data_IF_052940343825
#
_entry.id   IF_052940343825
#
_cell.length_a   1.000
_cell.length_b   1.000
_cell.length_c   1.000
_cell.angle_alpha   90.00
_cell.angle_beta   90.00
_cell.angle_gamma   90.00
#
_symmetry.space_group_name_H-M   'P 1'
#
loop_
_entity.id
_entity.type
_entity.pdbx_description
1 polymer ?
#
# COMPACT_ATOMS: atom_id res chain seq x y z
N UNK A 1 28.09 53.78 -71.08
CA UNK A 1 26.92 53.23 -70.79
C UNK A 1 26.71 52.56 -69.99
N UNK A 2 26.22 52.84 -68.53
CA UNK A 2 26.10 51.93 -67.50
C UNK A 2 24.65 51.85 -67.22
N UNK A 3 23.92 50.66 -67.08
CA UNK A 3 22.91 50.61 -66.41
C UNK A 3 23.03 50.08 -64.82
N UNK A 4 22.31 50.55 -64.14
CA UNK A 4 22.38 50.86 -62.47
C UNK A 4 21.03 49.47 -62.29
N UNK A 5 21.86 48.32 -61.98
CA UNK A 5 20.32 47.78 -61.07
C UNK A 5 20.10 47.61 -59.49
N UNK A 6 19.01 48.07 -59.08
CA UNK A 6 18.81 48.07 -57.66
C UNK A 6 18.75 46.85 -56.91
N UNK A 7 19.49 46.71 -55.77
CA UNK A 7 19.20 45.80 -54.58
C UNK A 7 18.61 45.92 -54.06
N UNK A 8 17.77 44.55 -54.22
CA UNK A 8 16.57 44.04 -53.40
C UNK A 8 16.91 43.51 -51.93
N UNK A 9 16.41 44.31 -51.24
CA UNK A 9 16.85 43.93 -49.79
C UNK A 9 15.87 42.87 -49.53
N UNK A 10 15.62 41.65 -49.21
CA UNK A 10 14.96 40.95 -48.51
C UNK A 10 15.05 40.67 -46.87
N UNK A 11 14.55 41.11 -46.26
CA UNK A 11 13.95 41.62 -45.07
C UNK A 11 13.40 40.07 -44.40
N UNK A 12 14.07 39.24 -43.99
CA UNK A 12 13.96 37.95 -43.27
C UNK A 12 13.85 38.33 -41.68
N UNK A 13 11.84 37.91 -41.36
CA UNK A 13 11.42 37.94 -40.35
C UNK A 13 11.54 36.83 -39.98
N UNK A 14 12.01 36.59 -38.76
CA UNK A 14 12.44 35.44 -37.73
C UNK A 14 11.50 35.79 -36.93
N UNK A 15 10.06 34.65 -37.13
CA UNK A 15 9.01 34.32 -36.18
C UNK A 15 9.57 33.22 -35.35
N UNK A 16 10.06 34.02 -34.38
CA UNK A 16 10.49 32.71 -33.07
C UNK A 16 9.74 32.47 -32.23
N UNK A 17 8.68 31.01 -32.87
CA UNK A 17 7.68 30.56 -31.93
C UNK A 17 8.33 30.06 -30.66
N UNK A 18 8.22 31.08 -29.87
CA UNK A 18 8.39 30.45 -28.60
C UNK A 18 7.15 29.21 -27.90
N UNK A 19 7.81 28.53 -28.47
CA UNK A 19 7.38 26.50 -28.02
C UNK A 19 7.66 27.00 -26.34
N UNK A 20 6.40 27.35 -25.34
CA UNK A 20 6.24 27.51 -23.91
C UNK A 20 6.25 25.93 -23.20
N UNK A 21 7.14 25.14 -23.06
CA UNK A 21 6.85 23.97 -22.42
C UNK A 21 5.87 23.89 -21.70
N UNK A 22 4.27 22.89 -22.00
CA UNK A 22 3.26 22.71 -20.97
C UNK A 22 3.76 21.92 -20.21
N UNK A 23 5.08 21.71 -19.51
CA UNK A 23 5.47 20.84 -18.51
C UNK A 23 5.71 21.76 -17.73
N UNK A 24 5.76 22.87 -17.38
CA UNK A 24 5.68 23.64 -16.19
C UNK A 24 4.31 24.16 -15.14
N UNK A 25 3.20 23.26 -16.00
CA UNK A 25 1.69 23.39 -15.01
C UNK A 25 1.80 22.69 -14.33
N UNK A 26 2.40 21.33 -14.04
CA UNK A 26 1.89 20.20 -12.91
C UNK A 26 2.67 20.62 -11.74
N UNK A 27 3.38 20.97 -11.19
CA UNK A 27 4.16 20.93 -10.27
C UNK A 27 3.61 22.45 -9.11
N UNK A 28 2.63 22.90 -9.71
CA UNK A 28 1.73 23.87 -8.39
C UNK A 28 0.54 23.03 -7.99
N UNK A 29 0.20 21.72 -7.88
CA UNK A 29 -0.39 21.28 -6.83
C UNK A 29 0.00 20.93 -5.51
N UNK A 30 1.09 21.42 -5.30
CA UNK A 30 2.07 21.54 -3.89
C UNK A 30 1.55 21.30 -2.58
N UNK A 31 0.27 20.16 -2.39
CA UNK A 31 -0.45 19.87 -1.04
C UNK A 31 1.39 19.28 -0.78
N UNK A 32 1.88 20.12 0.55
CA UNK A 32 3.12 20.19 1.39
C UNK A 32 2.28 18.99 2.28
N UNK A 33 3.33 17.84 2.40
CA UNK A 33 2.94 16.80 3.46
C UNK A 33 2.36 16.79 4.84
N UNK A 34 3.03 18.08 5.30
CA UNK A 34 2.36 18.65 6.48
C UNK A 34 0.84 18.84 6.44
N UNK A 35 0.48 19.65 5.25
CA UNK A 35 -0.93 19.46 5.40
C UNK A 35 -1.95 18.17 5.33
N UNK A 36 -1.37 17.22 4.85
CA UNK A 36 -2.36 15.63 5.16
C UNK A 36 -2.75 14.99 6.52
N UNK A 37 -1.91 16.00 7.38
CA UNK A 37 -2.18 15.61 9.05
C UNK A 37 -2.34 16.62 9.23
N UNK A 38 -3.18 15.98 10.67
CA UNK A 38 -3.27 17.00 11.62
C UNK A 38 -3.08 16.20 12.99
N UNK A 39 -2.11 16.82 14.04
CA UNK A 39 -2.68 16.77 15.73
C UNK A 39 -3.42 16.96 16.53
N UNK A 40 -3.60 16.22 17.17
CA UNK A 40 -4.50 16.59 18.55
C UNK A 40 -4.71 15.66 19.53
N UNK A 41 -5.66 15.61 20.91
CA UNK A 41 -5.40 14.76 21.85
C UNK A 41 -5.34 13.30 21.64
N UNK A 42 -4.09 12.26 22.04
CA UNK A 42 -4.49 10.93 21.82
C UNK A 42 -5.60 10.42 22.88
N UNK A 43 -6.14 9.51 22.17
CA UNK A 43 -7.68 8.80 22.69
C UNK A 43 -6.16 7.63 23.12
N UNK A 44 -6.96 6.67 23.87
CA UNK A 44 -6.19 5.48 24.90
C UNK A 44 -5.51 4.50 24.06
N UNK A 45 -5.89 4.64 22.18
CA UNK A 45 -5.52 3.07 21.90
C UNK A 45 -4.75 3.93 20.23
N UNK A 46 -4.99 5.36 20.66
CA UNK A 46 -4.16 6.50 19.38
C UNK A 46 -3.04 7.05 19.54
N UNK A 47 -2.15 7.26 18.60
CA UNK A 47 -1.18 8.11 18.37
C UNK A 47 -1.19 9.69 19.01
N UNK A 48 -2.16 10.28 18.50
CA UNK A 48 -2.64 12.01 18.42
C UNK A 48 -2.14 12.58 16.87
N UNK A 49 -2.00 11.39 15.69
CA UNK A 49 -1.84 11.85 14.60
C UNK A 49 -3.29 11.55 14.11
N UNK A 50 -3.72 12.66 13.36
CA UNK A 50 -5.04 12.17 12.20
C UNK A 50 -4.45 11.86 10.94
N UNK A 51 -5.12 11.56 10.08
CA UNK A 51 -4.97 11.59 8.68
C UNK A 51 -6.55 11.57 7.93
N UNK A 52 -6.70 12.17 7.10
CA UNK A 52 -7.82 12.49 6.35
C UNK A 52 -9.23 12.78 7.60
N UNK A 53 -8.71 12.89 8.99
CA UNK A 53 -10.13 13.06 9.74
C UNK A 53 -10.04 11.77 10.52
N UNK A 54 -9.55 10.85 10.07
CA UNK A 54 -9.09 9.13 11.09
C UNK A 54 -7.87 9.53 12.17
N UNK A 55 -8.54 9.11 13.58
CA UNK A 55 -7.05 9.07 14.50
C UNK A 55 -5.99 8.02 14.24
N UNK A 56 -4.78 7.47 14.07
CA UNK A 56 -4.08 6.21 13.64
C UNK A 56 -3.83 5.78 15.41
N UNK A 57 -4.17 4.36 14.77
CA UNK A 57 -3.82 3.92 16.20
C UNK A 57 -2.16 3.17 16.28
N UNK A 58 -1.93 2.98 17.48
CA UNK A 58 -0.72 2.33 18.28
C UNK A 58 -0.71 1.39 17.74
N UNK A 59 0.38 1.15 17.15
CA UNK A 59 1.14 -0.40 16.49
C UNK A 59 1.27 -1.71 17.68
N UNK A 60 0.91 -2.91 17.12
CA UNK A 60 0.73 -3.94 17.92
C UNK A 60 2.40 -4.42 17.99
N UNK A 61 3.04 -4.54 18.78
CA UNK A 61 3.98 -4.94 19.18
C UNK A 61 4.66 -6.49 19.19
N UNK A 62 6.05 -7.32 18.72
CA UNK A 62 6.11 -8.19 18.26
C UNK A 62 5.88 -9.59 19.65
N UNK A 63 5.48 -8.82 20.60
CA UNK A 63 4.91 -9.74 22.11
C UNK A 63 3.20 -9.73 21.72
N UNK A 64 2.41 -9.27 20.87
CA UNK A 64 1.61 -9.34 20.29
C UNK A 64 1.37 -10.80 19.19
N UNK A 65 2.30 -11.14 18.78
CA UNK A 65 2.41 -12.08 17.66
C UNK A 65 1.85 -13.36 17.91
N UNK A 66 1.61 -14.22 19.39
CA UNK A 66 0.92 -15.29 19.75
C UNK A 66 -0.72 -15.00 19.40
N UNK A 67 -1.08 -14.21 19.23
CA UNK A 67 -2.87 -13.83 18.78
C UNK A 67 -2.64 -13.66 17.54
N UNK A 68 -1.96 -13.24 16.62
CA UNK A 68 -1.53 -13.64 15.14
C UNK A 68 -1.85 -15.45 14.71
N UNK A 69 -1.50 -15.94 15.49
CA UNK A 69 -0.99 -17.17 15.66
C UNK A 69 -2.18 -18.15 16.12
N UNK A 70 -3.63 -17.60 16.58
CA UNK A 70 -4.50 -18.03 17.59
C UNK A 70 -5.37 -19.00 16.27
N UNK A 71 -5.18 -20.49 16.96
CA UNK A 71 -6.46 -21.24 16.09
C UNK A 71 -7.60 -21.00 15.60
N UNK A 72 -8.45 -20.20 16.25
CA UNK A 72 -9.45 -19.88 16.10
C UNK A 72 -9.27 -18.74 15.02
N UNK A 73 -8.20 -18.30 14.54
CA UNK A 73 -8.24 -17.36 13.72
C UNK A 73 -8.85 -17.49 12.03
N UNK A 74 -8.45 -19.08 11.58
CA UNK A 74 -9.36 -19.73 10.70
C UNK A 74 -10.89 -19.72 10.52
N UNK A 75 -11.55 -19.99 11.64
CA UNK A 75 -12.64 -19.74 12.09
C UNK A 75 -13.32 -18.62 11.71
N UNK A 76 -13.27 -17.21 12.89
CA UNK A 76 -13.32 -16.48 12.99
C UNK A 76 -13.44 -14.89 12.08
N UNK A 77 -12.25 -15.26 10.67
CA UNK A 77 -11.79 -14.38 10.22
C UNK A 77 -11.88 -15.04 8.67
N UNK A 78 -11.96 -16.27 8.92
CA UNK A 78 -11.66 -16.90 7.14
C UNK A 78 -10.96 -16.94 6.45
N UNK A 79 -9.57 -17.03 7.29
CA UNK A 79 -8.06 -16.68 6.51
C UNK A 79 -8.10 -18.08 5.18
N UNK A 80 -8.51 -19.04 5.38
CA UNK A 80 -8.67 -19.33 4.14
C UNK A 80 -9.42 -18.97 2.34
N UNK A 81 -10.70 -18.69 2.55
CA UNK A 81 -11.14 -17.91 2.31
C UNK A 81 -10.56 -16.38 1.28
N UNK A 82 -9.94 -16.04 2.13
CA UNK A 82 -9.35 -14.74 1.86
C UNK A 82 -7.87 -15.17 1.39
N UNK A 83 -7.37 -16.04 0.64
CA UNK A 83 -6.24 -16.42 0.72
C UNK A 83 -6.97 -17.02 -0.86
N UNK A 84 -7.63 -17.91 -0.56
CA UNK A 84 -8.88 -18.43 -1.73
C UNK A 84 -8.59 -17.20 -3.11
N UNK A 85 -9.70 -15.80 -2.40
CA UNK A 85 -10.01 -14.88 -3.28
C UNK A 85 -8.75 -13.61 -4.02
N UNK A 86 -7.84 -13.90 -3.17
CA UNK A 86 -6.20 -13.76 -3.80
C UNK A 86 -6.54 -13.92 -5.11
N UNK A 87 -6.41 -14.67 -5.57
CA UNK A 87 -6.61 -15.42 -6.95
C UNK A 87 -5.67 -14.82 -7.55
N UNK A 88 -4.24 -15.42 -7.03
CA UNK A 88 -2.92 -15.69 -7.48
C UNK A 88 -2.67 -16.30 -8.76
N UNK A 89 -1.66 -16.06 -9.11
CA UNK A 89 -0.99 -16.95 -10.17
C UNK A 89 0.68 -17.44 -9.70
N UNK A 90 0.96 -18.52 -10.03
CA UNK A 90 1.89 -19.09 -9.86
C UNK A 90 3.39 -18.27 -9.79
N UNK A 91 3.34 -17.53 -10.41
CA UNK A 91 4.39 -16.42 -11.27
C UNK A 91 4.43 -15.37 -10.24
N UNK A 92 3.61 -15.20 -9.43
CA UNK A 92 3.22 -13.56 -8.93
C UNK A 92 4.31 -13.10 -7.93
N UNK A 93 4.88 -12.29 -8.19
CA UNK A 93 5.16 -11.29 -6.35
C UNK A 93 4.47 -11.11 -6.13
N UNK A 94 4.05 -11.49 -4.83
CA UNK A 94 3.54 -10.82 -3.25
C UNK A 94 4.23 -10.08 -2.50
N UNK A 95 3.54 -8.84 -2.19
CA UNK A 95 3.97 -8.05 -0.54
C UNK A 95 2.96 -8.16 0.35
N UNK A 96 3.30 -8.80 1.61
CA UNK A 96 2.38 -9.08 2.49
C UNK A 96 2.95 -8.17 3.37
N UNK A 97 2.53 -6.74 3.66
CA UNK A 97 2.83 -5.72 4.34
C UNK A 97 2.34 -5.72 5.85
N UNK A 98 2.93 -5.41 6.39
CA UNK A 98 2.89 -5.89 8.05
C UNK A 98 2.73 -6.87 8.20
N UNK A 99 3.58 -8.37 7.84
CA UNK A 99 3.68 -9.74 7.79
C UNK A 99 3.61 -10.51 9.19
N UNK A 100 3.86 -9.27 9.98
CA UNK A 100 4.13 -9.79 11.81
C UNK A 100 5.03 -11.09 11.63
N UNK A 101 4.06 -12.08 12.21
CA UNK A 101 4.71 -13.59 12.41
C UNK A 101 4.78 -14.30 11.38
N UNK A 102 4.53 -13.53 10.17
CA UNK A 102 4.35 -14.42 8.66
C UNK A 102 2.94 -15.42 8.20
N UNK A 103 2.23 -15.25 9.38
CA UNK A 103 0.45 -15.87 8.71
C UNK A 103 0.82 -16.56 7.37
N UNK A 104 0.14 -15.07 7.06
CA UNK A 104 -0.31 -15.18 5.20
C UNK A 104 1.25 -15.14 4.71
N UNK A 105 2.22 -14.83 4.93
CA UNK A 105 3.50 -15.38 3.98
C UNK A 105 2.94 -16.90 4.07
N UNK A 106 3.48 -17.35 4.77
CA UNK A 106 3.85 -18.83 4.71
C UNK A 106 2.31 -19.88 4.18
N UNK A 107 1.26 -19.17 3.58
CA UNK A 107 0.46 -19.54 3.06
C UNK A 107 -0.12 -19.23 1.63
N UNK A 108 1.07 -17.80 1.52
CA UNK A 108 0.85 -17.85 0.01
C UNK A 108 1.95 -18.12 -0.53
N UNK A 109 3.24 -18.39 -0.02
CA UNK A 109 4.39 -19.19 -0.49
C UNK A 109 3.99 -20.24 -1.49
N UNK A 110 3.40 -21.43 -1.20
CA UNK A 110 3.04 -22.38 -2.08
C UNK A 110 2.61 -22.14 -2.96
N UNK A 111 1.32 -20.73 -3.18
CA UNK A 111 0.48 -20.78 -4.31
C UNK A 111 1.45 -19.86 -5.71
N UNK A 112 2.48 -19.93 -5.19
CA UNK A 112 3.38 -18.63 -6.40
C UNK A 112 4.96 -19.49 -6.10
N UNK A 113 4.78 -20.74 -6.49
CA UNK A 113 5.79 -21.31 -6.26
C UNK A 113 7.06 -20.69 -7.57
N UNK A 114 6.41 -20.54 -8.68
CA UNK A 114 7.62 -19.47 -9.51
C UNK A 114 7.52 -17.82 -9.17
N UNK A 115 7.27 -17.26 -8.29
CA UNK A 115 6.89 -16.43 -8.25
C UNK A 115 7.79 -16.15 -6.48
N UNK A 116 7.63 -15.19 -5.84
CA UNK A 116 7.94 -14.62 -4.34
C UNK A 116 7.42 -13.91 -3.80
N UNK A 117 7.38 -14.28 -2.13
CA UNK A 117 6.98 -13.24 -1.13
C UNK A 117 7.82 -12.67 -0.67
N UNK A 118 7.65 -11.22 -0.33
CA UNK A 118 8.37 -10.78 0.15
C UNK A 118 7.33 -10.54 1.76
N UNK A 119 8.06 -11.07 2.83
CA UNK A 119 7.64 -10.46 4.29
C UNK A 119 7.62 -9.31 4.51
N UNK A 120 7.20 -7.92 4.82
CA UNK A 120 7.48 -6.63 5.22
C UNK A 120 7.14 -6.35 5.95
N UNK A 121 7.68 -5.79 7.03
CA UNK A 121 7.23 -5.04 8.27
C UNK A 121 8.45 -4.48 8.81
N UNK A 122 7.67 -3.45 9.89
CA UNK A 122 8.49 -2.41 10.14
C UNK A 122 9.76 -2.99 11.92
N UNK A 123 9.19 -4.02 12.32
CA UNK A 123 9.32 -4.49 13.42
C UNK A 123 10.35 -5.50 13.21
N UNK A 124 12.30 -5.69 13.59
CA UNK A 124 12.46 -6.30 13.35
C UNK A 124 12.61 -7.58 14.17
N UNK A 125 11.81 -7.69 15.08
CA UNK A 125 11.23 -8.88 15.81
C UNK A 125 10.71 -9.67 15.45
N UNK A 126 9.05 -9.21 14.65
CA UNK A 126 8.66 -10.06 13.72
C UNK A 126 9.26 -10.26 12.78
N UNK A 127 10.16 -9.79 11.83
CA UNK A 127 10.54 -10.19 10.75
C UNK A 127 11.47 -11.73 10.68
N UNK A 128 12.41 -11.44 12.38
CA UNK A 128 13.45 -12.36 13.13
C UNK A 128 12.20 -13.79 13.53
N UNK A 129 10.99 -13.78 13.90
CA UNK A 129 9.97 -14.90 13.58
C UNK A 129 10.11 -15.68 12.22
N UNK A 130 9.84 -14.56 11.13
CA UNK A 130 9.42 -15.23 9.70
C UNK A 130 10.63 -15.87 9.40
N UNK A 131 11.83 -14.79 9.23
CA UNK A 131 13.50 -15.96 9.68
C UNK A 131 13.49 -17.34 10.27
N UNK A 132 13.42 -17.27 11.49
CA UNK A 132 13.14 -18.72 12.15
C UNK A 132 12.12 -19.65 11.60
N UNK A 133 10.77 -19.65 11.19
CA UNK A 133 9.71 -20.26 10.41
C UNK A 133 10.65 -21.07 8.89
N UNK A 134 11.19 -19.44 8.28
CA UNK A 134 11.95 -20.05 6.76
C UNK A 134 12.30 -21.05 7.05
N UNK A 135 13.34 -21.01 8.05
CA UNK A 135 14.63 -22.15 8.44
C UNK A 135 14.19 -23.68 8.27
N UNK A 136 12.68 -23.73 8.93
CA UNK A 136 12.25 -24.74 9.53
C UNK A 136 11.82 -25.22 8.39
N UNK A 137 10.80 -24.88 7.59
CA UNK A 137 9.76 -25.00 5.85
C UNK A 137 10.30 -25.17 5.15
N UNK A 138 11.71 -24.62 5.22
CA UNK A 138 13.11 -25.13 3.95
C UNK A 138 12.28 -23.85 2.56
N UNK A 139 11.51 -23.01 3.19
CA UNK A 139 10.32 -22.09 1.99
C UNK A 139 11.31 -21.01 1.40
N UNK A 140 11.80 -21.33 -0.20
CA UNK A 140 12.84 -20.58 -0.88
C UNK A 140 12.74 -19.17 -1.45
N UNK A 141 11.23 -19.31 -1.53
CA UNK A 141 10.63 -18.12 -2.10
C UNK A 141 9.84 -17.04 -1.71
N UNK A 142 10.75 -16.50 -0.02
CA UNK A 142 10.13 -15.76 0.59
C UNK A 142 11.16 -15.07 1.47
N UNK A 143 11.03 -13.69 1.40
CA UNK A 143 12.03 -12.71 1.29
C UNK A 143 11.38 -12.19 2.77
N UNK A 144 12.57 -11.69 3.56
CA UNK A 144 11.89 -10.36 5.16
C UNK A 144 12.66 -9.42 4.28
N UNK A 145 11.70 -8.35 4.44
CA UNK A 145 12.24 -7.01 3.94
C UNK A 145 11.92 -6.05 5.17
N UNK A 146 13.24 -5.30 6.15
CA UNK A 146 12.96 -4.10 6.95
C UNK A 146 12.37 -3.12 6.25
N UNK A 147 10.96 -2.47 6.19
CA UNK A 147 10.39 -1.39 5.90
C UNK A 147 10.66 -0.35 6.78
N UNK A 148 10.45 1.05 6.61
CA UNK A 148 10.01 2.40 7.29
C UNK A 148 8.83 2.79 7.48
N UNK A 149 8.59 3.49 8.08
CA UNK A 149 6.47 3.72 8.28
C UNK A 149 6.45 4.58 6.68
N UNK A 150 7.31 5.02 6.11
CA UNK A 150 7.07 5.70 4.69
C UNK A 150 7.21 4.79 3.92
N UNK A 151 8.35 3.97 4.00
CA UNK A 151 8.66 3.46 2.53
C UNK A 151 9.43 1.63 2.79
N UNK A 152 8.33 1.26 1.66
CA UNK A 152 8.56 -0.78 1.84
C UNK A 152 10.02 -0.88 1.47
N UNK A 153 10.95 -0.44 1.16
CA UNK A 153 11.73 -0.82 0.69
C UNK A 153 12.27 -1.98 -0.25
N UNK A 154 11.30 -2.01 -1.48
CA UNK A 154 11.26 -2.58 -2.41
C UNK A 154 11.12 -2.07 -3.79
N UNK A 155 11.63 -2.58 -5.04
CA UNK A 155 12.03 -1.89 -6.48
C UNK A 155 10.74 -1.34 -6.79
N UNK A 156 10.80 -0.44 -7.63
CA UNK A 156 9.47 0.15 -8.39
C UNK A 156 9.00 -1.06 -9.16
N UNK A 157 7.30 -1.27 -9.30
CA UNK A 157 7.05 -2.43 -10.67
C UNK A 157 7.68 -3.49 -10.15
N UNK A 158 7.36 -4.12 -9.42
CA UNK A 158 8.22 -4.82 -8.88
C UNK A 158 6.69 -6.41 -8.41
N UNK A 159 5.74 -5.87 -7.78
CA UNK A 159 5.36 -6.91 -7.41
C UNK A 159 3.54 -6.20 -8.35
N UNK A 160 2.88 -7.79 -8.31
CA UNK A 160 1.90 -8.23 -9.07
C UNK A 160 0.30 -7.65 -7.64
N UNK A 161 0.96 -8.19 -6.46
CA UNK A 161 -0.57 -8.14 -5.15
C UNK A 161 1.09 -7.09 -4.11
N UNK A 162 0.25 -6.56 -3.62
CA UNK A 162 0.23 -5.94 -1.89
C UNK A 162 -0.57 -6.64 -1.18
N UNK A 163 -0.90 -7.32 -0.04
CA UNK A 163 -1.36 -7.35 1.23
C UNK A 163 -1.54 -6.86 2.04
N UNK A 164 -2.14 -6.18 2.64
CA UNK A 164 -2.59 -5.72 4.11
C UNK A 164 -3.99 -6.28 4.97
N UNK A 165 -3.19 -6.83 5.92
CA UNK A 165 -4.69 -7.49 6.74
C UNK A 165 -4.22 -7.07 8.23
N UNK A 166 -5.04 -6.01 8.39
CA UNK A 166 -5.32 -5.70 10.00
C UNK A 166 -4.34 -4.96 10.31
N UNK A 167 -3.70 -4.02 9.37
CA UNK A 167 -2.45 -3.53 9.95
C UNK A 167 -2.35 -1.86 9.10
N UNK A 168 -2.99 -1.52 8.13
CA UNK A 168 -3.41 0.24 7.72
C UNK A 168 -3.64 0.58 8.58
N UNK A 169 -4.53 0.36 9.44
CA UNK A 169 -5.00 1.43 10.81
C UNK A 169 -3.53 2.29 11.36
N UNK A 170 -2.62 1.21 11.64
CA UNK A 170 -1.67 1.29 12.39
C UNK A 170 -0.65 2.16 11.51
N UNK A 171 -0.43 2.43 10.63
CA UNK A 171 0.10 3.67 9.58
C UNK A 171 0.29 4.71 9.82
N UNK A 172 1.66 4.88 10.81
CA UNK A 172 2.05 6.33 11.01
C UNK A 172 1.91 7.61 9.84
N UNK A 173 2.36 6.83 8.68
CA UNK A 173 2.08 7.69 7.22
C UNK A 173 1.67 7.19 6.36
N UNK A 174 0.44 7.31 6.71
CA UNK A 174 -0.52 6.58 5.44
C UNK A 174 -0.47 6.66 3.73
N UNK A 175 -0.41 8.17 4.03
CA UNK A 175 0.06 9.09 2.69
C UNK A 175 1.44 8.34 1.99
N UNK A 176 2.27 8.88 2.55
CA UNK A 176 3.74 8.27 2.44
C UNK A 176 3.95 7.00 1.93
N UNK A 177 3.68 6.13 2.72
CA UNK A 177 3.41 4.20 2.32
C UNK A 177 2.48 4.17 1.51
N UNK A 178 1.35 4.90 1.14
CA UNK A 178 0.46 4.51 0.40
C UNK A 178 1.23 4.88 -0.99
N UNK A 179 1.97 6.27 -1.21
CA UNK A 179 2.91 6.31 -2.46
C UNK A 179 4.09 5.38 -2.72
N UNK A 180 4.09 4.51 -1.77
CA UNK A 180 5.40 3.92 -1.78
C UNK A 180 4.99 2.39 -2.22
N UNK A 181 3.54 1.88 -1.68
CA UNK A 181 2.59 1.23 -2.34
C UNK A 181 2.84 1.03 -3.74
N UNK A 182 1.91 2.19 -4.56
CA UNK A 182 1.49 2.50 -5.72
C UNK A 182 2.81 2.15 -6.31
N UNK A 183 4.36 2.63 -6.12
CA UNK A 183 5.41 2.73 -6.82
C UNK A 183 5.94 1.43 -7.02
N UNK A 184 5.76 0.79 -5.94
CA UNK A 184 6.34 -1.07 -6.21
C UNK A 184 5.01 -1.54 -7.19
N UNK A 185 3.81 -1.43 -7.05
CA UNK A 185 2.61 -2.08 -7.92
C UNK A 185 3.66 -2.09 -9.15
N UNK A 186 3.48 -2.97 -10.03
CA UNK A 186 3.63 -3.05 -11.57
C UNK A 186 2.22 -2.94 -12.05
N UNK A 187 2.22 -1.64 -13.31
CA UNK A 187 0.76 -1.18 -13.77
C UNK A 187 -0.04 -2.59 -14.10
N UNK A 188 -1.56 -2.02 -13.52
CA UNK A 188 -2.32 -3.66 -13.30
C UNK A 188 -2.55 -4.29 -11.85
N UNK A 189 -1.13 -3.96 -11.34
CA UNK A 189 -1.14 -4.64 -10.14
C UNK A 189 -2.49 -4.25 -9.35
N UNK A 190 -2.49 -5.10 -7.97
CA UNK A 190 -3.53 -5.16 -7.21
C UNK A 190 -2.42 -4.80 -5.67
N UNK A 191 -3.37 -3.93 -4.80
CA UNK A 191 -3.46 -3.99 -3.50
C UNK A 191 -4.90 -4.60 -3.21
N UNK A 192 -4.61 -5.35 -1.99
CA UNK A 192 -5.86 -5.75 -1.56
C UNK A 192 -5.65 -5.76 0.20
N UNK A 193 -6.69 -4.73 0.53
CA UNK A 193 -6.96 -4.40 1.98
C UNK A 193 -7.70 -4.79 2.76
N UNK A 194 -7.28 -5.80 3.87
CA UNK A 194 -8.11 -6.59 4.52
C UNK A 194 -8.19 -5.88 6.14
N UNK A 195 -9.56 -5.38 6.29
CA UNK A 195 -9.64 -4.47 7.99
C UNK A 195 -10.92 -4.52 8.21
N UNK A 196 -11.38 -4.99 9.41
CA UNK A 196 -12.39 -5.07 10.68
C UNK A 196 -13.20 -4.24 10.39
N UNK A 197 -14.37 -4.44 9.91
CA UNK A 197 -15.29 -3.33 9.92
C UNK A 197 -16.08 -2.41 10.79
N UNK A 198 -15.85 -1.30 10.75
CA UNK A 198 -16.38 0.19 11.57
C UNK A 198 -17.55 -0.01 11.66
N UNK A 199 -18.17 -0.16 10.78
CA UNK A 199 -19.61 -0.56 10.40
C UNK A 199 -20.50 -1.03 11.31
N UNK A 200 -19.88 -1.86 11.70
CA UNK A 200 -20.21 -3.48 12.72
C UNK A 200 -19.61 -3.50 13.86
N UNK A 201 -20.73 -2.70 15.17
CA UNK A 201 -20.17 -2.72 16.27
C UNK A 201 -20.43 -4.32 17.28
N UNK A 202 -20.76 -5.31 16.75
CA UNK A 202 -20.59 -5.99 17.07
C UNK A 202 -19.12 -7.14 16.81
N UNK A 203 -18.45 -6.83 16.51
CA UNK A 203 -17.18 -7.07 16.13
C UNK A 203 -16.36 -6.84 17.21
N UNK A 204 -15.98 -7.32 17.91
CA UNK A 204 -15.22 -7.48 19.38
C UNK A 204 -13.40 -7.04 19.32
N UNK A 205 -13.29 -5.83 18.69
CA UNK A 205 -12.09 -5.51 18.30
C UNK A 205 -12.09 -3.65 18.69
N UNK A 206 -10.86 -3.36 19.19
CA UNK A 206 -10.74 -1.82 19.36
C UNK A 206 -11.35 -1.03 18.52
N UNK A 207 -11.72 0.08 18.41
CA UNK A 207 -12.53 1.17 17.42
C UNK A 207 -11.76 1.61 16.66
N UNK A 208 -10.54 2.01 16.96
CA UNK A 208 -9.10 2.71 16.29
C UNK A 208 -8.71 1.41 15.19
N UNK A 209 -8.69 0.20 15.53
CA UNK A 209 -8.07 -0.97 15.02
C UNK A 209 -9.40 -1.86 13.76
N UNK A 210 -10.47 -0.83 14.04
CA UNK A 210 -11.51 -0.84 12.34
C UNK A 210 -11.03 -0.14 11.77
N UNK A 211 -11.67 -0.14 10.10
CA UNK A 211 -12.07 1.33 9.11
C UNK A 211 -12.90 1.14 8.40
N UNK A 212 -13.55 1.98 8.44
CA UNK A 212 -15.33 1.96 7.52
C UNK A 212 -14.74 1.74 6.24
N UNK A 213 -15.10 1.41 5.02
CA UNK A 213 -15.01 1.18 3.80
C UNK A 213 -14.96 2.35 2.98
N UNK A 214 -15.51 3.21 3.55
CA UNK A 214 -15.55 4.93 2.82
C UNK A 214 -14.04 5.34 3.03
N UNK A 215 -13.95 5.43 4.53
CA UNK A 215 -12.74 6.20 4.62
C UNK A 215 -11.59 5.14 4.37
N UNK A 216 -11.22 3.98 4.37
CA UNK A 216 -10.78 3.28 3.18
C UNK A 216 -10.47 2.92 1.78
N UNK A 217 -11.26 3.17 0.90
CA UNK A 217 -11.58 3.96 -0.13
C UNK A 217 -11.07 5.65 -0.59
N UNK A 218 -11.38 6.85 0.26
CA UNK A 218 -10.63 7.72 0.87
C UNK A 218 -9.29 7.79 0.64
N UNK A 219 -9.00 7.47 1.83
CA UNK A 219 -7.47 7.10 1.66
C UNK A 219 -6.54 6.78 0.52
N UNK A 220 -7.35 5.16 0.35
CA UNK A 220 -6.10 5.04 -0.73
C UNK A 220 -6.35 5.54 -1.75
N UNK A 221 -7.51 6.00 -2.51
CA UNK A 221 -7.40 6.99 -3.71
C UNK A 221 -6.80 7.78 -3.83
N UNK A 222 -6.71 8.76 -2.66
CA UNK A 222 -5.35 9.41 -2.61
C UNK A 222 -4.60 9.50 -3.10
N UNK A 223 -3.81 8.52 -3.01
CA UNK A 223 -2.50 7.84 -3.34
C UNK A 223 -2.59 7.36 -5.10
N UNK A 224 -3.30 7.75 -5.71
CA UNK A 224 -4.20 7.12 -7.06
C UNK A 224 -4.30 5.73 -7.39
N UNK A 225 -4.18 5.03 -6.43
CA UNK A 225 -5.12 3.03 -6.68
C UNK A 225 -6.46 3.64 -7.05
N UNK A 226 -6.70 2.61 -7.56
CA UNK A 226 -8.60 2.76 -7.73
C UNK A 226 -9.36 2.11 -7.56
N UNK A 227 -10.47 2.27 -6.30
CA UNK A 227 -10.97 1.35 -5.89
C UNK A 227 -11.87 0.19 -7.26
N UNK A 228 -11.82 -0.88 -7.20
CA UNK A 228 -12.27 -1.87 -7.81
C UNK A 228 -13.70 -2.61 -7.05
N UNK A 229 -13.71 -3.04 -6.37
CA UNK A 229 -14.40 -3.83 -5.36
C UNK A 229 -14.41 -3.87 -3.59
N UNK A 230 -15.61 -4.06 -3.32
CA UNK A 230 -15.30 -4.90 -1.95
C UNK A 230 -16.04 -5.97 -1.63
N UNK A 231 -15.34 -6.97 -1.15
CA UNK A 231 -16.64 -8.12 -1.21
C UNK A 231 -16.88 -8.69 0.62
N UNK A 232 -18.06 -8.97 0.83
CA UNK A 232 -18.50 -9.09 1.59
C UNK A 232 -18.30 -10.98 2.06
N UNK A 233 -17.55 -11.62 1.22
CA UNK A 233 -17.24 -12.75 2.05
C UNK A 233 -16.69 -13.30 3.31
N UNK A 234 -16.03 -12.52 3.52
CA UNK A 234 -15.36 -12.56 5.17
C UNK A 234 -16.21 -12.20 6.50
N UNK A 235 -16.19 -12.91 7.52
CA UNK A 235 -17.48 -12.35 8.13
C UNK A 235 -17.57 -11.40 9.01
N UNK A 236 -16.06 -10.38 9.33
CA UNK A 236 -15.62 -9.65 10.15
C UNK A 236 -14.96 -8.80 9.45
N UNK A 237 -14.39 -8.77 7.98
CA UNK A 237 -13.53 -7.83 7.48
C UNK A 237 -14.01 -7.34 6.18
N UNK A 238 -14.06 -6.38 5.82
CA UNK A 238 -14.13 -5.86 4.15
C UNK A 238 -12.79 -6.93 3.73
N UNK A 239 -12.75 -7.32 2.32
CA UNK A 239 -12.25 -7.45 1.78
C UNK A 239 -12.09 -6.39 0.23
N UNK A 240 -11.18 -5.71 -0.11
CA UNK A 240 -11.49 -4.84 -0.88
C UNK A 240 -9.96 -4.49 -1.27
N UNK A 241 -10.80 -4.38 -2.68
CA UNK A 241 -9.43 -4.29 -4.11
C UNK A 241 -9.27 -3.16 -4.60
N UNK A 242 -7.97 -2.77 -4.79
CA UNK A 242 -7.59 -1.48 -5.40
C UNK A 242 -6.61 -1.83 -6.72
N UNK A 243 -6.89 -1.22 -7.41
CA UNK A 243 -6.06 -1.15 -8.79
C UNK A 243 -5.15 -0.19 -9.00
N UNK A 244 -3.87 -1.02 -9.65
CA UNK A 244 -2.29 0.04 -10.53
C UNK A 244 -3.42 0.56 -11.26
N UNK A 245 -3.47 1.68 -12.01
CA UNK A 245 -4.12 2.10 -13.46
C UNK A 245 -2.72 1.56 -14.46
#
# INVERSE_FOLDING_TARGET
MHKNIPCLHYLYFCVCVILTPLALLAENLGISNESAYTEGEASRDGIGKFYMGREISKVMGHLGAGWLERPERVQQERTDLLIEKLALKPTNHVVDLGAGSGYFTFRIAPLVPQGKVYAVDISPEMLAIVRAKMRKSNAENIETVLSTVTDLKLENNSADCVLIVDAYHEFSHPLEMGKSIYNTLKPGGKLVLIEYRMEDPGIPIKKLHKMSEKQAIKEISAVGLKWEETSEALPQQHFMVFRKP
#
